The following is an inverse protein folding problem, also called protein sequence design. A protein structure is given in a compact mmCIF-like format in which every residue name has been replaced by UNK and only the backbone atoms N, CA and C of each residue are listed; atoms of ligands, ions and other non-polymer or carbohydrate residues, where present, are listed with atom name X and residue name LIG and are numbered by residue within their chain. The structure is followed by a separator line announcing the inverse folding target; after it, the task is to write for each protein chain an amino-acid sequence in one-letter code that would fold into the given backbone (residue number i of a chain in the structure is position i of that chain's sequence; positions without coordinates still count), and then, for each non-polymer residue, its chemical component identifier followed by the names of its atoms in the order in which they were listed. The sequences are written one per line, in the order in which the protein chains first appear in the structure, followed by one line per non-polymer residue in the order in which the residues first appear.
data_IF_617885491499
#
_entry.id   IF_617885491499
#
_cell.length_a   1.000
_cell.length_b   1.000
_cell.length_c   1.000
_cell.angle_alpha   90.00
_cell.angle_beta   90.00
_cell.angle_gamma   90.00
#
_symmetry.space_group_name_H-M   'P 1'
#
loop_
_entity.id
_entity.type
_entity.pdbx_description
1 polymer ?
#
# COMPACT_ATOMS: atom_id res chain seq x y z
N UNK A 1 46.98 2.02 -8.42
CA UNK A 1 46.77 -0.03 -7.97
C UNK A 1 45.84 0.26 -7.36
N UNK A 2 44.38 1.27 -8.14
CA UNK A 2 43.14 0.81 -7.39
C UNK A 2 42.07 0.98 -8.15
N UNK A 3 42.38 0.47 -9.11
CA UNK A 3 41.54 0.59 -10.34
C UNK A 3 40.98 -0.99 -11.31
N UNK A 4 41.12 -1.70 -10.45
CA UNK A 4 40.64 -3.52 -11.10
C UNK A 4 40.03 -4.35 -10.20
N UNK A 5 39.02 -4.00 -9.70
CA UNK A 5 38.39 -5.09 -8.87
C UNK A 5 36.72 -4.41 -8.97
N UNK A 6 36.43 -4.98 -10.49
CA UNK A 6 34.74 -4.97 -10.68
C UNK A 6 34.08 -4.81 -12.60
N UNK A 7 34.92 -5.85 -12.60
CA UNK A 7 34.13 -6.47 -13.53
C UNK A 7 34.00 -8.04 -13.63
N UNK A 8 33.28 -8.26 -12.29
CA UNK A 8 32.63 -9.80 -12.43
C UNK A 8 32.06 -10.53 -14.12
N UNK A 9 33.10 -11.09 -14.27
CA UNK A 9 32.46 -11.94 -15.68
C UNK A 9 30.93 -12.52 -15.09
N UNK A 10 29.88 -12.07 -15.70
CA UNK A 10 28.73 -12.84 -15.61
C UNK A 10 29.25 -14.13 -16.04
N UNK A 11 29.63 -14.78 -15.95
CA UNK A 11 30.40 -16.49 -16.95
C UNK A 11 28.94 -16.51 -17.35
N UNK A 12 28.72 -16.29 -18.60
CA UNK A 12 27.86 -17.10 -19.54
C UNK A 12 27.58 -18.50 -19.10
N UNK A 13 26.86 -18.87 -18.16
CA UNK A 13 26.63 -20.30 -18.10
C UNK A 13 25.74 -20.97 -19.44
N UNK A 14 26.85 -21.81 -19.79
CA UNK A 14 25.99 -22.26 -21.40
C UNK A 14 24.70 -23.15 -20.95
N UNK A 15 23.65 -22.77 -21.35
CA UNK A 15 22.16 -23.31 -20.59
C UNK A 15 21.91 -24.21 -21.83
N UNK A 16 22.42 -25.14 -20.71
CA UNK A 16 21.68 -26.46 -21.10
C UNK A 16 20.47 -26.70 -21.84
N UNK A 17 20.36 -27.66 -23.38
CA UNK A 17 19.16 -27.37 -23.70
C UNK A 17 18.07 -27.79 -23.11
N UNK A 18 17.93 -28.25 -21.94
CA UNK A 18 16.80 -28.49 -20.56
C UNK A 18 16.35 -27.61 -20.28
N UNK A 19 17.56 -26.47 -19.72
CA UNK A 19 17.39 -25.20 -19.25
C UNK A 19 16.26 -24.14 -20.08
N UNK A 20 16.75 -24.41 -21.30
CA UNK A 20 15.83 -23.35 -21.91
C UNK A 20 14.46 -23.86 -22.73
N UNK A 21 14.23 -25.25 -22.41
CA UNK A 21 12.56 -25.64 -21.95
C UNK A 21 12.07 -25.29 -20.81
N UNK A 22 12.39 -25.19 -20.10
CA UNK A 22 12.49 -24.65 -18.42
C UNK A 22 11.79 -23.29 -18.75
N UNK A 23 12.67 -22.32 -18.77
CA UNK A 23 12.69 -21.15 -18.60
C UNK A 23 11.60 -20.64 -20.23
N UNK A 24 11.30 -21.50 -21.09
CA UNK A 24 10.28 -21.28 -22.42
C UNK A 24 9.20 -21.57 -21.16
N UNK A 25 8.77 -22.91 -20.35
CA UNK A 25 7.76 -22.92 -19.98
C UNK A 25 7.01 -21.81 -18.71
N UNK A 26 8.43 -21.46 -17.96
CA UNK A 26 8.29 -20.22 -17.33
C UNK A 26 7.63 -18.80 -17.89
N UNK A 27 8.34 -18.36 -18.84
CA UNK A 27 7.65 -17.44 -19.67
C UNK A 27 6.68 -17.53 -20.18
N UNK A 28 6.13 -18.85 -20.62
CA UNK A 28 5.01 -19.13 -21.23
C UNK A 28 3.88 -18.79 -20.19
N UNK A 29 4.13 -19.49 -19.06
CA UNK A 29 2.86 -19.23 -17.56
C UNK A 29 2.89 -18.14 -17.09
N UNK A 30 4.35 -17.17 -17.09
CA UNK A 30 4.15 -15.66 -16.76
C UNK A 30 3.37 -15.23 -17.70
N UNK A 31 3.29 -15.05 -18.96
CA UNK A 31 2.68 -14.14 -20.42
C UNK A 31 1.03 -14.78 -19.90
N UNK A 32 0.82 -16.07 -19.43
CA UNK A 32 -0.44 -16.07 -19.52
C UNK A 32 -1.05 -15.90 -17.79
N UNK A 33 -0.43 -15.60 -17.32
CA UNK A 33 -0.61 -14.78 -15.41
C UNK A 33 -0.83 -13.31 -15.66
N UNK A 34 0.03 -12.79 -16.85
CA UNK A 34 0.18 -11.27 -17.18
C UNK A 34 -1.26 -10.88 -17.98
N UNK A 35 -1.23 -11.65 -18.35
CA UNK A 35 -2.82 -11.73 -19.51
C UNK A 35 -4.17 -11.74 -18.85
N UNK A 36 -4.09 -12.94 -17.66
CA UNK A 36 -4.77 -12.71 -16.55
C UNK A 36 -5.48 -11.94 -15.86
N UNK A 37 -4.22 -11.19 -15.58
CA UNK A 37 -4.31 -10.18 -14.73
C UNK A 37 -4.73 -8.81 -15.69
N UNK A 38 -4.09 -8.34 -16.68
CA UNK A 38 -4.90 -7.16 -16.74
C UNK A 38 -5.60 -6.93 -18.17
N UNK A 39 -6.40 -8.30 -18.41
CA UNK A 39 -7.52 -8.59 -19.05
C UNK A 39 -8.79 -7.92 -18.64
N UNK A 40 -8.79 -7.69 -17.41
CA UNK A 40 -9.95 -7.24 -16.21
C UNK A 40 -9.88 -5.62 -16.09
N UNK A 41 -8.55 -5.48 -16.01
CA UNK A 41 -8.21 -3.83 -15.77
C UNK A 41 -8.39 -3.31 -17.39
N UNK A 42 -7.57 -3.89 -18.46
CA UNK A 42 -7.88 -3.05 -19.61
C UNK A 42 -9.72 -3.03 -20.09
N UNK A 43 -10.11 -3.91 -19.42
CA UNK A 43 -11.67 -3.69 -19.80
C UNK A 43 -12.52 -2.97 -19.14
N UNK A 44 -11.81 -2.68 -17.48
CA UNK A 44 -12.35 -1.37 -16.52
C UNK A 44 -12.27 -0.20 -17.40
N UNK A 45 -10.74 -0.18 -18.07
CA UNK A 45 -10.67 1.31 -19.06
C UNK A 45 -11.13 1.38 -20.04
N UNK A 46 -11.38 0.12 -20.48
CA UNK A 46 -12.37 0.24 -22.13
C UNK A 46 -13.99 0.67 -21.65
N UNK A 47 -14.36 0.56 -20.59
CA UNK A 47 -15.81 0.44 -19.87
C UNK A 47 -16.17 2.35 -19.96
N UNK A 48 -15.03 2.84 -19.09
CA UNK A 48 -14.57 4.19 -18.61
C UNK A 48 -14.78 5.12 -19.48
N UNK A 49 -14.46 4.64 -20.84
CA UNK A 49 -14.29 5.51 -22.14
C UNK A 49 -15.09 5.24 -22.99
N UNK A 50 -16.11 4.40 -22.76
CA UNK A 50 -17.60 4.02 -23.61
C UNK A 50 -18.80 4.92 -23.55
N UNK A 51 -19.74 4.82 -24.60
CA UNK A 51 -20.60 5.16 -24.73
C UNK A 51 -21.89 4.25 -23.76
N UNK A 52 -22.28 4.81 -22.74
CA UNK A 52 -23.38 4.17 -21.79
C UNK A 52 -24.49 3.07 -22.71
N UNK A 53 -24.55 3.37 -23.98
CA UNK A 53 -25.05 2.36 -25.09
C UNK A 53 -24.24 1.18 -25.26
N UNK A 54 -22.92 0.99 -25.45
CA UNK A 54 -22.46 0.73 -25.70
C UNK A 54 -22.34 -0.78 -24.66
N UNK A 55 -21.98 -0.08 -23.66
CA UNK A 55 -22.01 -0.83 -22.69
C UNK A 55 -22.93 -1.77 -22.17
N UNK A 56 -24.74 -1.17 -22.27
CA UNK A 56 -25.44 -1.85 -22.42
C UNK A 56 -26.08 -2.92 -23.12
N UNK A 57 -25.55 -2.91 -24.49
CA UNK A 57 -25.56 -4.01 -25.74
C UNK A 57 -24.43 -4.64 -25.18
N UNK A 58 -23.78 -4.93 -24.01
CA UNK A 58 -22.46 -5.44 -24.23
C UNK A 58 -21.28 -5.59 -25.06
N UNK A 59 -20.95 -4.59 -25.66
CA UNK A 59 -20.25 -4.34 -26.73
C UNK A 59 -18.93 -4.10 -26.57
N UNK A 60 -18.52 -3.61 -25.05
CA UNK A 60 -17.11 -3.07 -25.04
C UNK A 60 -16.53 -4.70 -24.26
N UNK A 61 -15.10 -5.08 -24.91
CA UNK A 61 -14.64 -5.90 -24.41
C UNK A 61 -13.25 -5.09 -24.08
N UNK A 62 -12.60 -5.01 -24.72
CA UNK A 62 -11.16 -4.72 -24.45
C UNK A 62 -10.93 -3.21 -25.36
N UNK A 63 -11.92 -2.90 -26.23
CA UNK A 63 -11.01 -1.69 -26.67
C UNK A 63 -12.52 -0.59 -26.40
N UNK A 64 -12.73 0.71 -26.27
CA UNK A 64 -13.66 1.70 -25.81
C UNK A 64 -14.77 1.57 -27.46
N UNK A 65 -15.64 1.81 -27.56
CA UNK A 65 -16.91 1.70 -28.17
C UNK A 65 -17.74 2.93 -27.86
N UNK A 66 -17.70 4.03 -28.91
CA UNK A 66 -18.40 5.11 -27.98
C UNK A 66 -17.83 6.62 -27.81
N UNK A 67 -16.50 6.86 -28.01
CA UNK A 67 -15.71 7.33 -27.00
C UNK A 67 -16.65 8.54 -26.49
N UNK A 68 -16.36 8.43 -24.95
CA UNK A 68 -17.11 9.42 -24.08
C UNK A 68 -16.48 9.69 -22.66
N UNK A 69 -16.36 10.87 -22.78
CA UNK A 69 -15.64 11.45 -21.16
C UNK A 69 -16.37 11.73 -20.32
N UNK A 70 -18.13 11.61 -20.31
CA UNK A 70 -18.85 12.62 -19.61
C UNK A 70 -18.71 11.64 -18.37
N UNK A 71 -18.91 10.65 -18.14
CA UNK A 71 -18.13 9.89 -16.74
C UNK A 71 -16.95 10.65 -16.52
N UNK A 72 -15.67 10.73 -16.68
CA UNK A 72 -14.89 11.42 -15.76
C UNK A 72 -15.19 12.98 -15.44
N UNK A 73 -15.92 13.69 -16.88
CA UNK A 73 -16.41 15.75 -16.15
C UNK A 73 -17.32 15.27 -15.15
N UNK A 74 -18.33 14.08 -14.86
CA UNK A 74 -19.04 14.07 -13.89
C UNK A 74 -18.32 14.16 -12.46
N UNK A 75 -17.40 12.78 -12.54
CA UNK A 75 -16.20 12.73 -11.51
C UNK A 75 -15.49 13.59 -10.95
N UNK A 76 -14.84 14.56 -11.67
CA UNK A 76 -14.07 16.12 -11.74
C UNK A 76 -14.73 16.80 -11.06
N UNK A 77 -15.91 17.00 -11.50
CA UNK A 77 -16.90 18.44 -11.06
C UNK A 77 -17.41 18.23 -10.19
N UNK A 78 -17.36 17.01 -9.24
CA UNK A 78 -18.64 16.85 -8.05
C UNK A 78 -17.01 16.87 -7.23
N UNK A 79 -17.68 17.77 -5.71
CA UNK A 79 -15.96 18.29 -5.18
C UNK A 79 -16.14 16.99 -3.95
N UNK A 80 -17.11 16.13 -3.95
CA UNK A 80 -17.07 15.10 -3.80
C UNK A 80 -15.73 13.96 -3.63
N UNK A 81 -15.51 13.78 -5.10
CA UNK A 81 -14.87 12.74 -5.75
C UNK A 81 -12.92 13.37 -5.33
N UNK A 82 -13.31 14.79 -5.88
CA UNK A 82 -11.57 15.62 -6.01
C UNK A 82 -11.25 16.01 -4.26
N UNK A 83 -12.17 16.03 -3.35
CA UNK A 83 -12.29 16.13 -2.01
C UNK A 83 -12.09 14.68 -1.15
N UNK A 84 -12.18 13.74 -1.40
CA UNK A 84 -12.19 12.52 -1.37
C UNK A 84 -10.49 12.08 -1.63
N UNK A 85 -10.34 11.87 -2.94
CA UNK A 85 -8.66 12.05 -3.37
C UNK A 85 -7.85 12.75 -2.82
N UNK A 86 -8.29 14.18 -2.65
CA UNK A 86 -6.73 14.83 -1.86
C UNK A 86 -7.08 14.43 -0.62
N UNK A 87 -7.83 14.33 0.41
CA UNK A 87 -8.05 13.59 1.92
C UNK A 87 -7.46 12.39 1.64
N UNK A 88 -7.07 11.52 0.65
CA UNK A 88 -6.85 9.96 0.98
C UNK A 88 -5.36 10.70 0.01
N UNK A 89 -4.68 11.45 -0.24
CA UNK A 89 -3.20 11.31 -0.46
C UNK A 89 -2.74 12.21 0.85
N UNK A 90 -3.59 13.01 1.30
CA UNK A 90 -2.71 13.71 2.91
C UNK A 90 -3.23 13.05 3.56
N UNK A 91 -4.02 12.04 4.19
CA UNK A 91 -3.79 10.70 4.46
C UNK A 91 -3.22 9.84 4.39
N UNK A 92 -2.56 9.54 3.45
CA UNK A 92 -1.28 8.50 3.75
C UNK A 92 -0.13 9.31 3.84
N UNK A 93 -0.11 10.89 3.38
CA UNK A 93 1.34 10.73 3.90
C UNK A 93 0.86 11.30 5.46
N UNK A 94 0.25 11.49 5.78
CA UNK A 94 0.21 11.88 7.61
C UNK A 94 0.83 10.24 7.95
N UNK A 95 -0.40 9.39 7.89
CA UNK A 95 -0.32 7.91 8.18
C UNK A 95 1.32 7.47 7.75
N UNK A 96 1.65 7.22 7.48
CA UNK A 96 2.76 7.11 6.51
C UNK A 96 3.94 7.64 7.53
N UNK A 97 4.32 9.11 7.78
CA UNK A 97 5.19 9.55 8.77
C UNK A 97 4.86 9.10 9.93
N UNK A 98 3.75 9.25 10.02
CA UNK A 98 3.35 8.60 11.93
C UNK A 98 3.61 7.08 12.14
N UNK A 99 3.68 6.50 11.35
CA UNK A 99 3.70 5.34 11.22
C UNK A 99 5.42 4.42 11.24
N UNK A 100 5.96 4.99 9.95
CA UNK A 100 7.17 5.38 9.96
C UNK A 100 8.33 5.70 11.50
N UNK A 101 7.85 6.68 11.97
CA UNK A 101 8.44 7.60 13.29
C UNK A 101 7.88 6.56 14.43
N UNK A 102 7.16 6.12 14.54
CA UNK A 102 6.50 5.01 15.45
C UNK A 102 7.42 3.69 15.61
N UNK A 103 7.41 2.96 14.29
CA UNK A 103 8.23 1.61 13.82
C UNK A 103 9.82 2.05 14.25
N UNK A 104 10.21 3.09 13.63
CA UNK A 104 12.08 3.62 14.24
C UNK A 104 12.02 3.35 15.63
N UNK A 105 10.89 4.24 15.85
CA UNK A 105 11.04 4.64 17.73
C UNK A 105 10.77 3.19 18.64
N UNK A 106 10.10 2.61 18.18
CA UNK A 106 9.82 1.31 19.03
C UNK A 106 11.15 0.32 18.27
N UNK A 107 11.51 -0.09 17.39
CA UNK A 107 12.75 -0.79 16.74
C UNK A 107 14.13 -0.28 17.55
N UNK A 108 14.25 1.07 17.49
CA UNK A 108 15.40 1.17 17.66
C UNK A 108 16.23 1.07 19.07
N UNK A 109 15.72 0.92 20.28
CA UNK A 109 15.50 0.83 21.95
C UNK A 109 15.72 -0.69 21.96
N UNK A 110 15.26 -1.35 20.76
CA UNK A 110 15.73 -3.17 21.02
C UNK A 110 16.20 -3.48 20.73
N UNK A 111 16.95 -2.92 19.74
CA UNK A 111 18.55 -3.13 19.38
C UNK A 111 19.27 -3.76 20.18
N UNK A 112 19.67 -2.54 21.57
CA UNK A 112 20.07 -2.28 22.65
C UNK A 112 20.69 -3.74 23.61
N UNK A 113 21.55 -4.40 23.52
CA UNK A 113 21.62 -5.78 24.98
C UNK A 113 21.40 -4.87 25.96
N UNK A 114 21.76 -3.95 26.41
CA UNK A 114 21.61 -3.34 27.48
C UNK A 114 20.02 -2.98 28.64
N UNK A 115 19.21 -2.89 27.29
CA UNK A 115 17.74 -2.36 28.04
C UNK A 115 17.45 -2.98 28.65
N UNK A 116 16.95 -2.92 30.10
CA UNK A 116 16.68 -3.61 30.75
C UNK A 116 14.53 -3.93 30.65
N UNK A 117 14.49 -5.12 30.33
CA UNK A 117 13.31 -5.75 30.52
C UNK A 117 13.28 -6.05 29.06
N UNK A 118 13.98 -5.74 28.08
CA UNK A 118 14.13 -5.99 26.76
C UNK A 118 13.14 -7.52 26.47
N UNK A 119 13.54 -8.58 26.92
CA UNK A 119 13.03 -9.54 26.47
C UNK A 119 11.35 -9.34 26.91
N UNK A 120 11.12 -9.22 28.16
CA UNK A 120 9.43 -8.79 28.34
C UNK A 120 8.72 -7.94 26.87
N UNK A 121 9.32 -6.71 26.70
CA UNK A 121 9.02 -5.64 25.77
C UNK A 121 8.72 -6.54 24.32
N UNK A 122 9.98 -7.47 23.99
CA UNK A 122 9.61 -8.14 22.39
C UNK A 122 8.79 -9.38 22.88
N UNK A 123 8.14 -9.71 24.33
CA UNK A 123 7.60 -10.90 24.20
C UNK A 123 5.76 -10.13 23.76
N UNK A 124 5.71 -8.93 24.56
CA UNK A 124 4.79 -8.20 24.62
C UNK A 124 4.26 -7.53 23.29
N UNK A 125 5.43 -7.21 22.94
CA UNK A 125 4.88 -6.45 21.28
C UNK A 125 4.51 -8.36 20.23
N UNK A 126 5.30 -8.91 20.35
CA UNK A 126 4.84 -10.28 19.43
C UNK A 126 3.87 -10.70 19.95
N UNK A 127 2.77 -10.53 21.06
CA UNK A 127 2.08 -11.39 21.99
C UNK A 127 0.84 -10.40 21.07
N UNK A 128 1.12 -8.84 20.80
CA UNK A 128 0.02 -8.34 20.31
C UNK A 128 -0.30 -8.36 18.80
N UNK A 129 0.83 -9.42 17.95
CA UNK A 129 1.05 -9.44 16.50
C UNK A 129 -0.18 -10.18 16.80
N UNK A 130 -0.08 -11.21 17.42
CA UNK A 130 -0.57 -12.71 17.18
C UNK A 130 -2.52 -12.70 17.71
N UNK A 131 -2.59 -11.66 19.11
CA UNK A 131 -3.76 -11.26 19.70
C UNK A 131 -4.30 -10.23 19.02
N UNK A 132 -5.68 -10.75 18.35
CA UNK A 132 -6.57 -9.12 17.92
C UNK A 132 -7.92 -9.28 18.91
N UNK A 133 -8.30 -8.60 19.23
CA UNK A 133 -9.26 -8.61 20.07
C UNK A 133 -10.95 -8.43 19.33
N UNK A 134 -10.54 -8.08 18.29
CA UNK A 134 -11.92 -8.58 17.61
C UNK A 134 -12.44 -6.91 16.97
N UNK A 135 -13.63 -6.75 16.26
CA UNK A 135 -14.15 -5.21 16.01
C UNK A 135 -14.78 -4.77 16.77
N UNK A 136 -15.81 -5.97 17.28
CA UNK A 136 -16.65 -4.62 18.07
C UNK A 136 -15.87 -4.62 20.04
N UNK A 137 -15.25 -4.95 20.66
CA UNK A 137 -14.26 -4.56 21.46
C UNK A 137 -13.54 -3.06 21.00
N UNK A 138 -12.77 -3.22 19.61
CA UNK A 138 -12.04 -2.14 19.15
C UNK A 138 -13.04 -0.80 19.12
N UNK A 139 -14.35 -0.97 18.53
CA UNK A 139 -15.07 -0.22 18.13
C UNK A 139 -15.57 0.58 19.75
N UNK A 140 -15.92 -0.35 20.56
CA UNK A 140 -15.91 0.51 22.21
C UNK A 140 -15.16 0.87 22.67
N UNK A 141 -13.46 0.53 22.49
CA UNK A 141 -12.51 1.27 22.94
C UNK A 141 -12.33 2.59 22.40
N UNK A 142 -12.55 2.67 20.92
CA UNK A 142 -12.66 4.00 20.11
C UNK A 142 -13.98 4.98 20.61
N UNK A 143 -14.98 4.19 20.88
CA UNK A 143 -16.02 5.26 20.83
C UNK A 143 -15.97 5.49 22.76
N UNK A 144 -15.19 4.95 23.91
CA UNK A 144 -15.48 5.85 24.90
C UNK A 144 -14.03 6.27 25.20
N UNK A 145 -13.00 6.32 24.12
CA UNK A 145 -11.94 7.15 23.63
C UNK A 145 -12.63 8.49 22.67
N UNK A 146 -13.70 8.24 22.64
CA UNK A 146 -14.22 9.73 22.14
C UNK A 146 -13.31 9.54 20.34
N UNK A 147 -12.89 8.79 19.35
CA UNK A 147 -12.22 9.15 18.81
C UNK A 147 -13.44 8.25 17.63
N UNK A 148 -14.20 8.30 17.70
CA UNK A 148 -15.68 8.03 16.33
C UNK A 148 -15.77 9.28 15.74
N UNK A 149 -15.79 9.15 14.63
CA UNK A 149 -15.98 10.45 13.71
C UNK A 149 -15.39 11.20 13.86
N UNK A 150 -14.13 11.24 14.17
CA UNK A 150 -12.64 12.04 14.53
C UNK A 150 -11.78 11.08 13.48
N UNK A 151 -10.71 12.06 12.50
CA UNK A 151 -10.40 11.64 11.71
C UNK A 151 -8.47 11.15 12.53
N UNK A 152 -8.22 11.32 13.46
CA UNK A 152 -7.63 10.61 14.45
C UNK A 152 -7.99 8.96 14.56
N UNK A 153 -8.87 8.33 14.25
CA UNK A 153 -9.18 6.88 13.89
C UNK A 153 -8.62 6.14 13.09
N UNK A 154 -8.35 6.99 11.76
CA UNK A 154 -7.83 7.06 10.80
C UNK A 154 -6.17 6.54 10.77
N UNK A 155 -5.63 7.61 12.02
CA UNK A 155 -3.99 7.83 11.84
C UNK A 155 -3.46 6.93 13.00
N UNK A 156 -4.53 6.97 14.64
CA UNK A 156 -3.53 6.45 15.59
C UNK A 156 -4.06 4.58 16.02
N UNK A 157 -4.70 4.27 15.14
CA UNK A 157 -4.59 2.62 15.30
C UNK A 157 -3.60 2.03 14.66
N UNK A 158 -4.18 2.35 13.73
CA UNK A 158 -3.22 1.51 12.55
C UNK A 158 -1.51 2.19 12.27
N UNK A 159 -1.24 3.23 13.43
CA UNK A 159 -0.02 3.74 13.71
C UNK A 159 1.62 2.59 13.67
N UNK A 160 1.24 1.57 13.91
CA UNK A 160 2.37 0.72 14.31
C UNK A 160 1.79 -0.47 13.98
N UNK A 161 2.81 -1.06 12.68
CA UNK A 161 2.84 -2.56 12.46
C UNK A 161 3.98 -3.30 12.67
N UNK A 162 3.60 -4.21 13.87
CA UNK A 162 4.39 -5.05 14.51
C UNK A 162 5.56 -5.66 13.34
N UNK A 163 5.37 -6.29 12.25
CA UNK A 163 5.82 -6.71 11.77
C UNK A 163 7.00 -5.82 10.73
N UNK A 164 6.19 -4.61 10.52
CA UNK A 164 7.21 -3.79 10.16
C UNK A 164 8.33 -3.71 10.73
N UNK A 165 8.03 -3.01 12.61
CA UNK A 165 8.79 -2.84 13.38
C UNK A 165 9.99 -4.11 13.04
N UNK A 166 10.05 -5.40 13.55
CA UNK A 166 10.69 -6.46 13.23
C UNK A 166 11.30 -6.14 11.93
N UNK A 167 11.22 -5.88 10.55
CA UNK A 167 11.90 -5.70 9.32
C UNK A 167 12.96 -4.61 10.18
N UNK A 168 12.43 -3.62 10.16
CA UNK A 168 13.39 -1.91 10.77
C UNK A 168 14.59 -2.50 11.57
N UNK A 169 14.01 -3.60 12.64
CA UNK A 169 14.81 -3.99 13.70
C UNK A 169 16.14 -5.16 13.49
N UNK A 170 15.99 -5.64 12.45
CA UNK A 170 16.26 -6.62 11.58
C UNK A 170 17.79 -5.79 10.97
N UNK A 171 16.95 -4.93 10.23
CA UNK A 171 17.87 -4.15 9.13
C UNK A 171 19.02 -3.36 10.27
N UNK A 172 18.71 -2.90 11.83
CA UNK A 172 19.40 -2.24 12.39
C UNK A 172 20.27 -2.73 12.65
N UNK A 173 20.27 -4.28 13.44
CA UNK A 173 21.31 -5.30 13.57
C UNK A 173 22.22 -5.35 12.37
N UNK A 174 21.94 -5.42 11.29
CA UNK A 174 23.42 -5.22 10.05
C UNK A 174 24.40 -4.37 10.22
N UNK A 175 23.72 -3.02 10.95
CA UNK A 175 24.35 -2.36 10.85
C UNK A 175 25.64 -2.61 11.85
N UNK A 176 26.82 -2.44 11.77
CA UNK A 176 28.36 -2.43 12.36
C UNK A 176 27.77 -2.06 14.21
N UNK A 177 28.12 -2.94 14.99
CA UNK A 177 28.06 -1.91 16.14
C UNK A 177 29.21 -1.29 16.57
N UNK A 178 30.39 -1.18 15.87
CA UNK A 178 31.40 -0.06 16.06
C UNK A 178 31.51 1.33 15.50
N UNK A 179 30.14 1.21 15.05
CA UNK A 179 30.26 2.82 14.12
C UNK A 179 29.16 3.62 15.60
N UNK A 180 28.02 2.74 16.51
CA UNK A 180 27.58 2.78 17.30
C UNK A 180 28.87 3.19 18.53
N UNK A 181 29.47 2.33 19.18
CA UNK A 181 30.74 2.80 19.61
C UNK A 181 31.54 3.47 19.78
N UNK A 182 31.92 3.60 18.53
CA UNK A 182 32.99 5.05 18.27
C UNK A 182 32.15 6.17 18.43
N UNK A 183 30.60 6.36 18.36
CA UNK A 183 29.73 7.28 18.38
C UNK A 183 29.83 7.46 20.09
N UNK A 184 29.27 6.92 20.98
CA UNK A 184 29.23 6.70 22.31
C UNK A 184 30.84 7.30 23.31
N UNK A 185 31.49 6.88 22.57
CA UNK A 185 33.24 7.15 22.68
C UNK A 185 33.36 8.75 22.29
N UNK A 186 32.60 9.35 21.51
CA UNK A 186 32.63 10.95 20.74
C UNK A 186 31.28 11.57 22.18
N UNK A 187 30.96 11.09 22.84
CA UNK A 187 29.98 11.47 23.69
C UNK A 187 28.51 11.54 22.55
N UNK A 188 28.25 11.20 21.71
CA UNK A 188 27.16 11.02 20.95
C UNK A 188 25.99 10.35 22.33
N UNK A 189 24.53 11.56 22.49
CA UNK A 189 23.68 10.39 23.14
C UNK A 189 22.80 9.74 21.95
N UNK A 190 21.86 8.84 22.24
CA UNK A 190 21.01 7.76 21.59
C UNK A 190 20.29 8.56 20.89
N UNK A 191 19.95 9.51 20.98
CA UNK A 191 18.77 10.42 19.97
C UNK A 191 20.19 10.99 18.51
N UNK A 192 21.04 10.98 18.89
CA UNK A 192 21.72 11.44 17.96
C UNK A 192 22.71 10.41 17.27
N UNK A 193 22.73 9.51 17.43
CA UNK A 193 23.28 8.26 17.02
C UNK A 193 21.76 7.77 15.84
N UNK A 194 20.77 7.48 16.25
CA UNK A 194 19.75 7.45 15.67
C UNK A 194 19.57 8.16 14.49
N UNK A 195 19.71 9.30 14.70
CA UNK A 195 19.44 10.35 13.25
C UNK A 195 20.66 10.45 12.52
N UNK A 196 21.77 10.55 13.27
CA UNK A 196 23.35 10.83 12.30
C UNK A 196 23.80 9.33 12.35
N UNK A 197 23.58 8.18 12.20
CA UNK A 197 23.85 6.88 11.68
C UNK A 197 22.92 6.38 11.34
N UNK A 198 22.00 5.54 12.63
CA UNK A 198 21.54 4.59 11.59
C UNK A 198 19.88 5.24 10.99
N UNK A 199 19.40 6.34 10.79
CA UNK A 199 18.71 6.79 9.88
C UNK A 199 18.97 6.96 8.39
N UNK A 200 20.34 7.39 8.43
CA UNK A 200 21.00 7.72 7.38
C UNK A 200 21.57 6.10 6.58
N UNK A 201 22.11 5.32 7.52
CA UNK A 201 22.43 3.89 6.56
C UNK A 201 21.12 3.50 6.63
N UNK A 202 20.15 3.06 7.03
CA UNK A 202 18.64 2.77 7.04
C UNK A 202 17.57 3.07 5.98
N UNK A 203 18.56 4.32 5.18
CA UNK A 203 17.49 4.93 3.76
C UNK A 203 16.91 3.67 3.05
N UNK A 204 17.17 2.50 2.72
CA UNK A 204 16.55 1.40 1.60
C UNK A 204 15.68 0.58 2.57
N UNK A 205 15.99 0.41 3.72
CA UNK A 205 14.49 -0.42 4.32
C UNK A 205 13.94 0.95 4.83
N UNK A 206 14.08 2.17 5.13
CA UNK A 206 12.46 2.96 5.30
C UNK A 206 12.22 3.34 3.61
N UNK A 207 12.34 3.65 2.82
CA UNK A 207 11.94 3.70 1.60
C UNK A 207 10.97 2.52 1.61
N UNK A 208 11.53 1.32 1.82
CA UNK A 208 10.44 0.20 1.77
C UNK A 208 9.52 0.10 2.32
N UNK A 209 9.66 0.36 3.51
CA UNK A 209 8.69 0.60 4.29
C UNK A 209 7.54 1.60 4.27
N UNK A 210 8.20 2.51 4.26
CA UNK A 210 7.60 3.94 3.87
C UNK A 210 6.04 3.62 2.69
N UNK A 211 6.80 2.63 1.34
CA UNK A 211 5.75 2.12 0.33
C UNK A 211 4.98 1.65 0.75
N UNK A 212 5.15 0.46 2.21
CA UNK A 212 3.98 -0.52 2.41
C UNK A 212 2.70 0.62 3.10
N UNK A 213 3.66 1.54 4.03
CA UNK A 213 2.80 1.87 4.93
C UNK A 213 1.92 2.83 4.10
N UNK A 214 2.33 3.68 3.04
CA UNK A 214 1.62 4.64 1.97
C UNK A 214 0.59 3.88 1.34
N UNK A 215 1.27 2.36 0.23
CA UNK A 215 -0.28 1.35 -0.42
C UNK A 215 -1.22 1.21 0.80
N UNK A 216 -0.62 -0.07 1.95
CA UNK A 216 -1.78 0.19 2.75
C UNK A 216 -2.82 1.14 3.00
N UNK A 217 -1.87 2.80 3.67
CA UNK A 217 -3.62 3.21 3.30
C UNK A 217 -4.10 3.78 2.91
N UNK A 218 -3.71 3.70 1.41
CA UNK A 218 -4.12 4.52 0.01
C UNK A 218 -5.36 3.71 -0.47
N UNK A 219 -4.57 2.22 -0.23
CA UNK A 219 -5.86 0.58 -0.24
C UNK A 219 -7.09 1.18 1.05
N UNK A 220 -6.59 1.36 2.23
CA UNK A 220 -7.47 1.03 3.10
C UNK A 220 -8.69 1.60 3.19
N UNK A 221 -10.08 1.33 3.47
CA UNK A 221 -10.93 1.97 3.71
C UNK A 221 -12.36 0.87 5.20
N UNK A 222 -11.99 0.23 5.68
CA UNK A 222 -12.75 -0.69 6.42
C UNK A 222 -12.78 0.18 7.58
N UNK A 223 -11.68 0.55 7.78
CA UNK A 223 -11.58 1.73 9.32
C UNK A 223 -12.81 2.43 8.99
N UNK A 224 -12.19 3.51 8.12
CA UNK A 224 -13.08 4.78 7.23
C UNK A 224 -14.63 4.66 7.73
N UNK A 225 -15.10 2.85 6.85
CA UNK A 225 -16.58 2.48 6.88
C UNK A 225 -17.27 2.29 8.50
N UNK A 226 -16.33 1.79 9.23
CA UNK A 226 -16.67 1.51 10.69
C UNK A 226 -16.75 2.53 11.68
N UNK A 227 -16.01 3.43 11.03
CA UNK A 227 -15.68 4.60 12.30
C UNK A 227 -15.82 5.62 12.20
N UNK A 228 -16.41 6.41 10.60
CA UNK A 228 -16.52 7.74 10.33
C UNK A 228 -18.13 7.73 9.49
N UNK A 229 -18.64 8.19 10.10
CA UNK A 229 -20.05 8.88 9.64
C UNK A 229 -20.30 10.03 8.82
N UNK A 230 -18.99 11.03 9.12
CA UNK A 230 -19.37 11.86 8.36
C UNK A 230 -18.33 12.14 7.02
N UNK A 231 -19.19 12.52 5.83
CA UNK A 231 -18.34 11.80 4.15
C UNK A 231 -17.52 13.08 4.03
N UNK A 232 -17.10 14.22 4.77
CA UNK A 232 -15.85 14.90 4.30
C UNK A 232 -14.44 13.96 4.84
N UNK A 233 -14.60 12.83 5.67
CA UNK A 233 -13.57 12.31 5.68
C UNK A 233 -13.39 10.89 5.27
N UNK A 234 -14.20 11.24 4.19
CA UNK A 234 -14.35 9.10 3.71
C UNK A 234 -12.95 9.73 2.73
N UNK A 235 -12.20 8.27 2.49
CA UNK A 235 -11.16 8.09 1.75
C UNK A 235 -12.08 7.54 0.58
N UNK A 236 -10.99 7.84 -0.78
CA UNK A 236 -11.75 7.53 -2.06
C UNK A 236 -12.10 6.16 -2.25
N UNK A 237 -11.39 5.29 -1.56
CA UNK A 237 -11.43 3.46 -1.48
C UNK A 237 -13.57 3.77 -0.84
N UNK A 238 -13.45 3.98 0.08
CA UNK A 238 -14.67 3.97 0.75
C UNK A 238 -16.05 4.46 -0.13
N UNK A 239 -15.14 5.74 -0.67
CA UNK A 239 -16.29 6.54 -1.96
C UNK A 239 -16.35 5.26 -2.90
N UNK A 240 -15.49 4.75 -3.42
CA UNK A 240 -15.43 3.35 -4.11
C UNK A 240 -16.58 2.49 -3.93
N UNK A 241 -15.81 1.85 -2.57
CA UNK A 241 -17.14 0.94 -2.34
C UNK A 241 -18.92 1.23 -2.12
N UNK A 242 -18.60 2.17 -1.40
CA UNK A 242 -20.42 2.72 -1.82
C UNK A 242 -20.85 2.57 -3.07
N UNK A 243 -19.90 3.02 -4.47
CA UNK A 243 -20.87 3.32 -5.49
C UNK A 243 -20.89 1.66 -5.92
N UNK A 244 -20.18 1.22 -5.84
CA UNK A 244 -20.27 -0.48 -5.88
C UNK A 244 -21.19 -1.31 -5.49
N UNK A 245 -21.53 -0.61 -3.80
CA UNK A 245 -22.22 -1.42 -3.12
C UNK A 245 -23.89 -0.73 -3.72
N UNK A 246 -23.94 0.28 -4.25
CA UNK A 246 -25.07 0.90 -4.66
C UNK A 246 -25.71 0.17 -5.95
N UNK A 247 -24.34 0.10 -6.93
CA UNK A 247 -24.78 -0.43 -8.21
C UNK A 247 -25.95 -2.14 -7.70
N UNK A 248 -24.64 -2.78 -7.32
CA UNK A 248 -24.91 -4.24 -7.01
C UNK A 248 -27.22 -4.36 -6.13
N UNK A 249 -27.06 -3.24 -5.78
CA UNK A 249 -28.21 -3.12 -5.03
C UNK A 249 -29.61 -2.79 -6.12
N UNK A 250 -28.93 -1.75 -6.79
CA UNK A 250 -29.89 -1.41 -8.09
C UNK A 250 -30.45 -2.41 -8.94
N UNK A 251 -28.89 -3.22 -9.05
CA UNK A 251 -29.05 -4.78 -9.90
C UNK A 251 -30.01 -5.54 -9.62
N UNK A 252 -30.27 -5.87 -8.06
CA UNK A 252 -31.26 -6.67 -7.82
C UNK A 252 -32.65 -6.13 -7.74
N UNK A 253 -32.72 -4.65 -7.43
CA UNK A 253 -33.89 -4.18 -7.80
C UNK A 253 -34.80 -4.21 -9.11
N UNK A 254 -33.24 -4.27 -9.54
CA UNK A 254 -34.09 -3.94 -11.38
C UNK A 254 -34.51 -5.40 -11.83
N UNK A 255 -33.94 -6.81 -11.17
CA UNK A 255 -34.57 -8.16 -11.40
C UNK A 255 -35.76 -8.24 -10.70
N UNK A 256 -35.96 -6.94 -9.60
CA UNK A 256 -37.37 -7.28 -8.98
C UNK A 256 -38.61 -6.66 -9.79
N UNK A 257 -38.14 -6.02 -10.97
CA UNK A 257 -38.80 -4.93 -12.12
C UNK A 257 -39.10 -3.81 -11.10
N UNK A 258 -38.24 -2.73 -10.08
CA UNK A 258 -37.93 -1.86 -10.47
C UNK A 258 -36.90 -1.26 -11.20
N UNK A 259 -37.62 -0.36 -12.23
CA UNK A 259 -36.95 -0.18 -13.21
C UNK A 259 -36.07 1.19 -13.19
N UNK A 260 -34.77 1.05 -12.93
CA UNK A 260 -33.45 2.22 -13.04
C UNK A 260 -32.50 1.91 -14.13
N UNK A 261 -32.01 3.05 -14.87
CA UNK A 261 -31.59 3.06 -16.41
C UNK A 261 -29.97 2.27 -16.08
N UNK A 262 -29.60 1.32 -16.22
CA UNK A 262 -28.37 0.19 -15.59
C UNK A 262 -27.47 1.00 -16.73
N UNK A 263 -27.10 1.40 -17.32
CA UNK A 263 -26.20 1.50 -18.66
C UNK A 263 -25.13 3.13 -17.55
N UNK A 264 -25.38 4.00 -17.29
CA UNK A 264 -25.04 5.38 -16.32
C UNK A 264 -23.93 4.97 -15.26
N UNK A 265 -24.93 4.01 -14.27
CA UNK A 265 -24.10 3.30 -13.07
C UNK A 265 -22.69 2.94 -13.58
N UNK A 266 -22.70 2.33 -14.31
CA UNK A 266 -21.86 1.01 -14.79
C UNK A 266 -20.56 1.98 -15.52
N UNK A 267 -20.67 2.87 -16.52
CA UNK A 267 -19.87 4.02 -16.74
C UNK A 267 -18.82 4.70 -15.69
N UNK A 268 -20.12 5.55 -14.75
CA UNK A 268 -19.31 6.00 -13.69
C UNK A 268 -18.60 5.47 -12.53
N UNK A 269 -18.96 4.03 -12.83
CA UNK A 269 -18.22 3.15 -12.15
C UNK A 269 -16.73 2.78 -12.51
N UNK A 270 -16.89 2.25 -13.46
CA UNK A 270 -15.21 2.36 -14.47
C UNK A 270 -14.81 3.69 -14.24
N UNK A 271 -15.24 4.91 -14.43
CA UNK A 271 -14.67 5.81 -14.69
C UNK A 271 -13.75 6.27 -12.85
N UNK A 272 -15.21 5.84 -12.08
CA UNK A 272 -14.34 5.92 -10.70
C UNK A 272 -13.06 5.26 -10.17
N UNK A 273 -13.59 4.11 -10.48
CA UNK A 273 -12.26 2.97 -10.66
C UNK A 273 -10.79 3.22 -11.31
N UNK A 274 -10.99 3.83 -12.30
CA UNK A 274 -9.29 4.29 -12.87
C UNK A 274 -9.30 5.96 -12.31
N UNK A 275 -9.92 6.71 -11.70
CA UNK A 275 -9.64 7.72 -11.07
C UNK A 275 -8.83 7.97 -9.93
N UNK A 276 -9.05 6.79 -9.00
CA UNK A 276 -9.06 6.21 -7.58
C UNK A 276 -7.60 6.10 -7.72
N UNK A 277 -7.36 4.81 -9.09
CA UNK A 277 -6.23 4.02 -9.22
C UNK A 277 -4.89 4.66 -10.16
N UNK A 278 -5.42 5.70 -10.65
CA UNK A 278 -4.44 5.81 -11.41
C UNK A 278 -3.24 7.07 -10.72
N UNK A 279 -3.59 7.68 -9.90
CA UNK A 279 -2.52 8.34 -8.67
C UNK A 279 -1.31 7.52 -8.45
N UNK A 280 -2.05 6.21 -7.83
CA UNK A 280 -0.93 5.25 -7.19
C UNK A 280 -0.65 4.21 -8.37
N UNK A 281 -0.33 4.48 -9.46
CA UNK A 281 -0.17 3.90 -10.76
C UNK A 281 1.18 4.66 -11.12
N UNK A 282 0.71 5.89 -10.98
CA UNK A 282 2.18 7.06 -11.69
C UNK A 282 2.86 7.42 -10.78
N UNK A 283 2.78 6.43 -9.17
CA UNK A 283 3.74 6.74 -8.32
C UNK A 283 4.82 5.45 -8.40
N UNK A 284 3.87 4.39 -8.37
CA UNK A 284 4.67 3.01 -8.50
C UNK A 284 5.77 2.53 -9.65
N UNK A 285 6.38 2.90 -10.52
CA UNK A 285 7.30 3.28 -11.17
C UNK A 285 8.77 3.72 -10.48
N UNK A 286 8.39 5.06 -9.75
CA UNK A 286 9.30 5.93 -8.80
C UNK A 286 9.45 5.14 -7.53
N UNK A 287 8.35 4.24 -6.86
CA UNK A 287 8.84 3.27 -5.87
C UNK A 287 9.41 1.99 -5.79
N UNK A 288 9.13 1.95 -7.31
CA UNK A 288 9.84 0.22 -7.72
C UNK A 288 11.57 0.29 -7.85
N UNK A 289 12.18 1.07 -8.03
CA UNK A 289 13.39 1.18 -7.74
C UNK A 289 14.11 1.04 -6.68
N UNK A 290 12.89 1.67 -5.21
CA UNK A 290 13.23 1.27 -3.85
C UNK A 290 12.87 -0.47 -3.81
N UNK A 291 12.33 -0.83 -4.41
CA UNK A 291 11.83 -2.39 -3.88
C UNK A 291 12.81 -2.82 -3.76
N UNK A 292 13.30 -3.18 -5.52
CA UNK A 292 14.02 -3.71 -6.10
C UNK A 292 15.45 -3.65 -4.91
N UNK A 293 16.22 -3.24 -4.11
CA UNK A 293 17.20 -2.41 -3.33
C UNK A 293 16.91 -3.26 -2.36
N UNK A 294 15.52 -3.23 -1.74
CA UNK A 294 14.90 -3.77 -0.77
C UNK A 294 14.78 -5.47 -0.08
N UNK A 295 14.69 -5.99 -1.51
CA UNK A 295 14.51 -7.64 -1.46
C UNK A 295 15.75 -8.02 -1.64
N UNK A 296 16.64 -7.43 -2.09
CA UNK A 296 18.02 -7.69 -2.25
C UNK A 296 18.86 -8.24 -1.41
N UNK A 297 18.33 -7.49 -0.01
CA UNK A 297 18.85 -7.58 1.50
C UNK A 297 18.27 -8.34 2.41
N UNK A 298 17.53 -8.99 1.75
CA UNK A 298 16.75 -10.20 2.48
C UNK A 298 17.32 -11.66 2.60
N UNK A 299 17.79 -11.79 0.77
CA UNK A 299 18.35 -12.73 0.37
C UNK A 299 20.21 -12.93 0.00
N UNK A 300 20.52 -11.85 0.81
CA UNK A 300 21.88 -12.04 1.09
C UNK A 300 22.73 -12.51 2.52
N UNK A 301 21.40 -13.78 3.00
CA UNK A 301 21.95 -14.36 4.25
C UNK A 301 22.10 -15.88 4.25
N UNK A 302 23.12 -16.19 3.35
CA UNK A 302 23.88 -17.33 2.62
C UNK A 302 25.11 -17.56 2.37
#
# INVERSE_FOLDING_TARGET
VIQAWGRGRASAMVKSKGTKVVDLIIAFICVILIIICLLPMLNIVARSLSSTEAIIKGQVMLWPKGWNLTAYKLVLSDSKYTWSLAWTAILTVICTIVSMTMTTLCAYPLIYDKLKGRRFFNSLILFTMYFNAGTIPNYLLYKELGLLNNPLVLIIPNSLSVFYMIIMRTFFYSIPDSLRESAEIDGAGPVRILLSIYLPLSKPVIATLSLFYAVGRWNGFSDALMYMNDRRWHPIQLLLYNILKSVTSIEVATQEGFASAPGLSDTLQSATVVFATVPILLVYPWLQKYFISGATLGALKD
#
